data_IF_856394569567
#
_entry.id   IF_856394569567
#
_cell.length_a   1.000
_cell.length_b   1.000
_cell.length_c   1.000
_cell.angle_alpha   90.00
_cell.angle_beta   90.00
_cell.angle_gamma   90.00
#
_symmetry.space_group_name_H-M   'P 1'
#
loop_
_entity.id
_entity.type
_entity.pdbx_description
1 polymer ?
#
# COMPACT_ATOMS: atom_id res chain seq x y z
N UNK A 1 -33.09 -26.54 41.08
CA UNK A 1 -33.11 -27.95 40.48
C UNK A 1 -32.38 -28.70 40.13
N UNK A 2 -31.37 -29.59 40.57
CA UNK A 2 -30.34 -29.97 40.19
C UNK A 2 -30.94 -30.67 39.24
N UNK A 3 -29.52 -31.62 38.34
CA UNK A 3 -29.47 -33.26 37.59
C UNK A 3 -27.85 -33.42 37.58
N UNK A 4 -27.66 -34.43 38.40
CA UNK A 4 -26.47 -34.84 38.24
C UNK A 4 -26.10 -35.89 37.31
N UNK A 5 -24.74 -36.39 36.81
CA UNK A 5 -23.79 -37.03 36.13
C UNK A 5 -24.57 -38.31 36.96
N UNK A 6 -23.89 -39.59 36.18
CA UNK A 6 -22.82 -40.27 35.64
C UNK A 6 -22.28 -41.07 34.90
N UNK A 7 -20.95 -41.36 34.22
CA UNK A 7 -20.38 -42.48 34.73
C UNK A 7 -18.73 -43.02 34.17
N UNK A 8 -18.13 -43.28 34.63
CA UNK A 8 -17.00 -43.46 34.75
C UNK A 8 -16.64 -44.95 35.04
N UNK A 9 -15.68 -45.94 34.14
CA UNK A 9 -14.51 -46.55 34.88
C UNK A 9 -13.34 -46.91 34.23
N UNK A 10 -12.24 -46.22 34.68
CA UNK A 10 -11.57 -47.22 35.76
C UNK A 10 -10.56 -48.01 35.07
N UNK A 11 -8.97 -48.02 36.15
CA UNK A 11 -7.79 -49.20 35.71
C UNK A 11 -6.82 -48.57 35.08
N UNK A 12 -5.66 -48.45 35.47
CA UNK A 12 -4.92 -48.89 36.98
C UNK A 12 -3.53 -48.26 37.35
N UNK A 13 -3.50 -48.10 38.39
CA UNK A 13 -2.02 -47.83 39.47
C UNK A 13 -1.25 -48.47 39.14
N UNK A 14 0.52 -48.29 39.33
CA UNK A 14 1.75 -48.69 39.90
C UNK A 14 2.72 -48.03 39.95
N UNK A 15 3.02 -46.98 41.53
CA UNK A 15 4.23 -46.82 41.91
C UNK A 15 5.32 -48.10 42.11
N UNK A 16 6.63 -47.62 42.80
CA UNK A 16 7.34 -46.66 43.25
C UNK A 16 8.50 -47.00 42.83
N UNK A 17 9.57 -46.25 43.08
CA UNK A 17 10.36 -46.14 44.64
C UNK A 17 11.49 -44.59 44.19
N UNK A 18 11.31 -43.63 45.28
CA UNK A 18 12.68 -43.82 46.26
C UNK A 18 13.84 -42.87 45.67
N UNK A 19 14.18 -41.32 46.24
CA UNK A 19 14.91 -41.26 46.36
C UNK A 19 15.55 -39.54 47.53
N UNK A 20 15.82 -39.54 48.50
CA UNK A 20 15.61 -38.53 49.44
C UNK A 20 16.87 -37.85 49.83
N UNK A 21 17.34 -37.02 50.60
CA UNK A 21 18.55 -36.50 50.40
C UNK A 21 19.61 -36.76 51.66
N UNK A 22 20.45 -36.07 52.07
CA UNK A 22 21.26 -34.67 52.91
C UNK A 22 22.23 -34.38 52.73
N UNK A 23 23.14 -33.39 53.28
CA UNK A 23 23.24 -32.43 54.69
C UNK A 23 24.15 -31.35 54.46
N UNK A 24 23.61 -30.45 55.02
CA UNK A 24 24.41 -29.38 55.50
C UNK A 24 24.20 -29.47 56.97
N UNK A 25 25.77 -28.88 57.85
CA UNK A 25 26.00 -28.36 59.13
C UNK A 25 27.72 -28.15 58.89
N UNK A 26 27.89 -26.81 59.33
CA UNK A 26 28.34 -26.35 60.83
C UNK A 26 30.33 -26.68 61.57
N UNK A 27 30.92 -25.49 61.36
CA UNK A 27 31.28 -24.97 62.64
C UNK A 27 32.46 -26.20 63.15
N UNK A 28 33.88 -25.37 63.70
CA UNK A 28 34.12 -24.29 63.89
C UNK A 28 36.02 -23.73 64.12
N UNK A 29 36.24 -23.03 64.40
CA UNK A 29 37.69 -22.26 65.02
C UNK A 29 38.71 -23.07 65.06
N UNK A 30 40.11 -21.82 64.25
CA UNK A 30 41.07 -21.58 65.39
C UNK A 30 42.20 -20.79 65.03
N UNK A 31 42.34 -19.76 65.37
CA UNK A 31 43.40 -19.09 65.36
C UNK A 31 44.77 -18.91 65.03
N UNK A 32 45.76 -18.38 64.66
CA UNK A 32 46.64 -17.20 65.27
C UNK A 32 47.47 -16.48 64.16
N UNK A 33 47.64 -15.08 63.74
CA UNK A 33 48.47 -14.20 64.24
C UNK A 33 49.90 -14.32 63.55
N UNK A 34 50.85 -13.72 62.37
CA UNK A 34 51.79 -13.39 62.19
C UNK A 34 52.40 -12.59 61.21
N UNK A 35 52.94 -11.35 61.23
CA UNK A 35 53.61 -10.96 60.11
C UNK A 35 54.48 -10.84 58.89
N UNK A 36 54.75 -9.78 58.22
CA UNK A 36 55.16 -9.21 56.94
C UNK A 36 56.64 -9.35 56.69
N UNK A 37 57.24 -8.88 56.12
CA UNK A 37 56.92 -8.47 54.67
C UNK A 37 58.45 -8.69 53.31
N UNK A 38 57.77 -7.96 52.13
CA UNK A 38 58.68 -7.00 51.44
C UNK A 38 59.20 -8.29 50.40
N UNK A 39 58.78 -7.99 48.36
CA UNK A 39 59.47 -7.54 47.83
C UNK A 39 58.52 -7.10 46.59
N UNK A 40 58.62 -6.55 46.08
CA UNK A 40 58.19 -6.08 44.77
C UNK A 40 59.05 -6.72 43.27
N UNK A 41 58.38 -7.32 42.62
CA UNK A 41 59.28 -6.93 41.30
C UNK A 41 58.28 -6.32 40.37
N UNK A 42 58.10 -5.03 39.68
CA UNK A 42 58.36 -4.72 38.11
C UNK A 42 56.74 -4.87 37.52
N UNK A 43 56.46 -3.79 37.06
CA UNK A 43 55.24 -3.76 35.87
C UNK A 43 55.64 -4.34 34.53
N UNK A 44 54.72 -5.18 34.13
CA UNK A 44 54.81 -5.33 32.59
C UNK A 44 54.51 -3.80 32.23
N UNK A 45 54.96 -3.31 31.08
CA UNK A 45 55.19 -2.57 30.41
C UNK A 45 53.79 -2.55 29.21
N UNK A 46 52.91 -1.57 29.38
CA UNK A 46 51.93 -1.64 28.62
C UNK A 46 52.47 -1.39 27.22
N UNK A 47 53.05 -2.57 25.90
CA UNK A 47 52.71 -2.13 25.14
C UNK A 47 51.48 -1.33 24.34
N UNK A 48 51.78 0.03 24.06
CA UNK A 48 50.66 0.34 22.98
C UNK A 48 50.93 -0.10 21.79
N UNK A 49 49.93 -1.12 21.31
CA UNK A 49 49.36 -1.67 20.28
C UNK A 49 49.27 -0.48 19.17
N UNK A 50 49.97 -0.10 18.34
CA UNK A 50 50.02 0.71 17.49
C UNK A 50 48.74 -0.06 16.78
N UNK A 51 48.02 0.69 16.71
CA UNK A 51 46.54 -0.31 15.78
C UNK A 51 47.08 0.51 14.49
N UNK A 52 46.77 -0.60 13.80
CA UNK A 52 47.27 -0.36 11.58
C UNK A 52 46.27 0.86 11.82
N UNK A 53 46.43 1.92 10.59
CA UNK A 53 45.43 2.98 10.24
C UNK A 53 44.37 2.10 9.45
N UNK A 54 43.27 2.02 9.70
CA UNK A 54 42.02 1.40 9.83
C UNK A 54 41.41 2.48 8.44
N UNK A 55 41.42 2.04 7.28
CA UNK A 55 40.90 3.05 5.96
C UNK A 55 39.30 2.66 5.91
N UNK A 56 38.42 3.60 5.93
CA UNK A 56 37.04 3.83 5.70
C UNK A 56 36.63 3.59 4.82
N UNK A 57 35.78 3.06 4.08
CA UNK A 57 34.95 2.94 2.78
C UNK A 57 34.61 4.66 2.75
N UNK A 58 35.01 5.40 1.42
CA UNK A 58 33.96 6.21 1.12
C UNK A 58 33.03 5.93 0.58
N UNK A 59 32.11 5.07 0.33
CA UNK A 59 30.68 4.67 -0.30
C UNK A 59 30.22 4.26 0.64
N UNK A 60 30.89 3.35 1.75
CA UNK A 60 30.13 1.95 2.62
C UNK A 60 30.41 2.42 3.76
N UNK A 61 30.72 3.46 4.57
CA UNK A 61 30.92 3.57 6.18
C UNK A 61 29.75 4.15 6.15
N UNK A 62 28.50 4.04 6.93
CA UNK A 62 27.91 5.37 6.77
C UNK A 62 27.66 5.92 8.92
N UNK A 63 27.76 7.00 9.01
CA UNK A 63 27.10 6.79 10.52
C UNK A 63 25.47 6.89 10.21
N UNK A 64 24.84 5.80 10.97
CA UNK A 64 23.34 5.86 10.85
C UNK A 64 22.83 6.73 11.81
N UNK A 65 21.91 7.87 11.53
CA UNK A 65 21.52 8.68 11.89
C UNK A 65 19.53 7.54 11.47
N UNK A 66 19.10 7.97 12.91
CA UNK A 66 17.68 7.33 13.36
C UNK A 66 16.58 9.04 13.24
N UNK A 67 15.77 9.08 12.62
CA UNK A 67 14.68 10.16 12.99
C UNK A 67 12.88 9.44 13.68
N UNK A 68 12.89 10.33 14.25
CA UNK A 68 11.27 9.31 14.98
C UNK A 68 10.26 10.39 13.79
N UNK A 69 9.29 9.72 14.00
CA UNK A 69 8.18 10.59 13.21
C UNK A 69 6.82 9.90 13.73
N UNK A 70 6.22 10.73 14.19
CA UNK A 70 4.46 10.32 15.01
C UNK A 70 3.38 10.49 13.94
N UNK A 71 2.32 9.08 14.01
CA UNK A 71 1.31 9.26 12.87
C UNK A 71 0.10 9.22 13.83
N UNK A 72 -0.97 10.15 13.88
CA UNK A 72 -2.14 10.17 14.59
C UNK A 72 -3.04 9.74 13.59
N UNK A 73 -3.55 8.57 14.52
CA UNK A 73 -5.08 7.89 13.59
C UNK A 73 -6.17 8.69 13.13
N UNK A 74 -6.29 9.00 11.73
CA UNK A 74 -7.15 9.89 11.70
C UNK A 74 -8.95 9.10 11.76
N UNK A 75 -9.62 9.85 12.93
CA UNK A 75 -11.23 9.83 13.43
C UNK A 75 -11.12 9.02 14.72
N UNK A 76 -10.92 10.07 15.79
CA UNK A 76 -12.33 10.29 16.33
C UNK A 76 -13.72 9.81 15.77
N UNK A 77 -13.62 8.44 15.93
CA UNK A 77 -15.04 8.07 16.31
C UNK A 77 -15.71 8.61 17.33
N UNK A 78 -17.24 8.76 17.28
CA UNK A 78 -18.06 9.36 18.00
C UNK A 78 -18.58 8.34 18.44
N UNK A 79 -18.57 7.87 19.42
CA UNK A 79 -19.60 7.28 20.31
C UNK A 79 -19.97 7.92 21.45
N UNK A 80 -21.62 7.55 21.77
CA UNK A 80 -22.51 8.02 22.44
C UNK A 80 -21.73 8.90 23.55
N UNK A 81 -20.71 8.47 23.88
CA UNK A 81 -19.73 8.66 25.18
C UNK A 81 -18.60 9.72 24.79
N UNK A 82 -18.30 10.22 23.94
CA UNK A 82 -17.47 11.27 23.95
C UNK A 82 -16.78 10.76 22.52
N UNK A 83 -15.55 11.57 22.19
CA UNK A 83 -14.47 11.42 21.47
C UNK A 83 -13.72 10.12 21.79
N UNK A 84 -13.78 9.38 20.77
CA UNK A 84 -12.64 8.04 20.97
C UNK A 84 -10.89 8.80 20.84
N UNK A 85 -10.24 9.06 21.78
CA UNK A 85 -9.13 9.42 21.41
C UNK A 85 -8.14 8.35 21.51
N UNK A 86 -7.68 7.88 20.10
CA UNK A 86 -6.81 6.73 19.71
C UNK A 86 -5.37 6.89 20.03
N UNK A 87 -4.31 6.33 20.79
CA UNK A 87 -2.91 6.76 21.02
C UNK A 87 -2.16 7.35 18.91
N UNK A 88 -1.06 8.04 19.58
CA UNK A 88 -0.58 8.36 17.98
C UNK A 88 0.53 7.55 18.40
N UNK A 89 1.25 6.95 16.95
CA UNK A 89 2.40 5.86 16.90
C UNK A 89 3.29 6.06 16.28
N UNK A 90 4.88 6.23 17.17
CA UNK A 90 5.75 6.68 17.39
C UNK A 90 6.51 5.52 16.37
N UNK A 91 7.59 5.99 14.90
CA UNK A 91 7.95 4.93 14.36
C UNK A 91 10.17 5.58 14.69
N UNK A 92 10.52 4.99 14.62
CA UNK A 92 12.11 4.61 14.80
C UNK A 92 12.58 4.40 13.32
N UNK A 93 13.24 4.93 12.91
CA UNK A 93 13.51 4.55 11.21
C UNK A 93 14.52 5.22 10.90
N UNK A 94 15.32 4.84 9.90
CA UNK A 94 16.50 5.18 9.31
C UNK A 94 16.49 6.57 8.32
N UNK A 95 16.89 7.62 8.77
CA UNK A 95 17.15 8.98 7.83
C UNK A 95 16.99 8.37 6.48
N UNK A 96 18.36 8.04 6.85
CA UNK A 96 18.88 7.49 5.11
C UNK A 96 17.60 7.13 3.92
N UNK A 97 16.89 6.41 4.29
CA UNK A 97 15.71 6.24 3.22
C UNK A 97 15.14 7.10 3.12
N UNK A 98 14.50 7.89 3.65
CA UNK A 98 14.00 9.08 3.36
C UNK A 98 14.64 10.28 2.60
N UNK A 99 15.80 10.49 3.00
CA UNK A 99 17.14 11.34 2.27
C UNK A 99 17.24 11.16 0.65
N UNK A 100 17.19 10.05 1.09
CA UNK A 100 18.00 9.74 -0.24
C UNK A 100 16.49 9.70 -1.56
N UNK A 101 15.94 9.13 -1.36
CA UNK A 101 14.64 9.01 -2.25
C UNK A 101 13.30 9.87 -2.27
N UNK A 102 13.30 10.94 -1.25
CA UNK A 102 12.74 12.26 -0.81
C UNK A 102 13.28 13.43 -0.75
N UNK A 103 12.96 14.34 -1.86
CA UNK A 103 13.63 15.74 -2.01
C UNK A 103 12.54 16.67 -0.77
N UNK A 104 11.43 16.42 -0.20
CA UNK A 104 11.06 17.04 1.04
C UNK A 104 11.24 16.61 2.60
N UNK A 105 12.07 15.08 2.51
CA UNK A 105 12.33 14.97 3.42
C UNK A 105 14.24 15.29 3.42
N UNK A 106 15.03 15.45 2.46
CA UNK A 106 16.10 15.89 2.37
C UNK A 106 16.23 17.60 2.72
N UNK A 107 15.34 18.37 2.05
CA UNK A 107 15.08 19.54 2.30
C UNK A 107 14.95 19.60 4.22
N UNK A 108 13.82 19.16 4.14
CA UNK A 108 13.37 19.54 5.86
C UNK A 108 14.37 18.68 6.97
N UNK A 109 15.33 18.26 6.44
CA UNK A 109 16.61 17.56 7.34
C UNK A 109 17.51 18.96 7.44
N UNK A 110 18.42 19.06 6.07
CA UNK A 110 19.06 19.76 5.63
C UNK A 110 18.77 21.64 6.47
N UNK A 111 17.65 22.04 6.71
CA UNK A 111 17.22 23.64 6.85
C UNK A 111 17.70 23.38 8.38
N UNK A 112 18.48 24.29 8.75
CA UNK A 112 18.59 24.95 10.40
C UNK A 112 17.97 25.04 11.28
N UNK A 113 17.49 23.76 12.12
CA UNK A 113 16.25 23.92 13.17
C UNK A 113 17.10 25.52 13.95
N UNK A 114 16.08 26.40 14.31
CA UNK A 114 16.27 27.59 15.14
C UNK A 114 16.76 27.14 16.72
N UNK A 115 16.64 27.99 17.42
CA UNK A 115 16.99 27.81 18.89
C UNK A 115 16.59 26.72 19.77
N UNK A 116 15.44 25.99 18.91
CA UNK A 116 14.79 24.92 19.81
C UNK A 116 14.79 24.07 19.64
N UNK A 117 15.06 22.89 20.30
CA UNK A 117 14.92 21.25 19.43
C UNK A 117 15.20 20.85 18.72
N UNK A 118 16.40 19.69 18.12
CA UNK A 118 16.16 19.11 16.93
C UNK A 118 15.30 17.81 16.94
N UNK A 119 14.51 18.60 15.75
CA UNK A 119 12.85 17.72 15.32
C UNK A 119 13.34 16.53 14.68
N UNK A 120 12.55 15.40 15.35
CA UNK A 120 12.79 13.82 15.08
C UNK A 120 13.99 13.65 15.84
N UNK A 121 14.42 14.05 16.67
CA UNK A 121 15.83 12.95 17.47
C UNK A 121 15.12 12.47 18.72
N UNK A 122 14.36 13.25 18.92
CA UNK A 122 13.36 11.93 20.12
C UNK A 122 11.96 11.60 20.06
N UNK A 123 11.35 10.71 21.17
CA UNK A 123 9.77 10.37 20.97
C UNK A 123 9.28 11.88 20.66
N UNK A 124 9.15 13.23 21.79
CA UNK A 124 8.76 14.43 22.21
C UNK A 124 8.97 14.84 21.32
N UNK A 125 10.25 15.13 20.40
CA UNK A 125 10.34 16.21 19.00
C UNK A 125 9.72 15.30 18.20
N UNK A 126 9.43 14.20 18.23
CA UNK A 126 9.27 13.42 16.58
C UNK A 126 7.86 14.03 15.47
N UNK A 127 8.92 13.82 13.92
CA UNK A 127 8.28 14.78 13.32
C UNK A 127 6.66 13.88 13.25
N UNK A 128 5.92 15.06 13.19
CA UNK A 128 4.45 14.78 12.94
C UNK A 128 3.99 14.50 11.31
N UNK A 129 3.63 13.46 11.02
CA UNK A 129 3.35 12.79 8.90
C UNK A 129 1.45 13.50 8.99
N UNK A 130 1.53 14.84 9.05
CA UNK A 130 -0.14 15.20 8.68
C UNK A 130 -0.80 14.37 7.56
N UNK A 131 -1.81 13.98 7.55
CA UNK A 131 -3.00 13.16 6.94
C UNK A 131 -2.05 12.03 6.63
N UNK A 132 -1.33 11.12 7.00
CA UNK A 132 -0.46 9.88 6.84
C UNK A 132 -1.35 8.84 7.50
N UNK A 133 -2.17 7.81 6.81
CA UNK A 133 -2.26 6.83 7.89
C UNK A 133 -1.15 6.02 8.01
N UNK A 134 -1.43 4.69 9.44
CA UNK A 134 -0.80 4.10 9.48
C UNK A 134 -0.21 3.05 8.22
N UNK A 135 -1.27 2.19 7.69
CA UNK A 135 -1.36 1.66 6.73
C UNK A 135 -0.24 2.53 5.80
N UNK A 136 -0.56 3.67 5.08
CA UNK A 136 0.06 4.49 4.29
C UNK A 136 2.09 3.75 4.54
N UNK A 137 2.17 4.65 6.02
CA UNK A 137 3.56 4.71 7.03
C UNK A 137 3.92 3.68 6.38
N UNK A 138 3.28 2.45 7.34
CA UNK A 138 3.66 0.62 7.11
C UNK A 138 4.05 0.09 6.25
N UNK A 139 3.25 0.46 4.92
CA UNK A 139 3.58 0.32 3.49
C UNK A 139 5.09 1.01 2.89
N UNK A 140 5.15 1.90 3.46
CA UNK A 140 6.40 2.72 3.18
C UNK A 140 7.71 1.82 3.76
N UNK A 141 7.50 2.15 5.02
CA UNK A 141 8.68 1.40 5.95
C UNK A 141 8.76 0.16 5.54
N UNK A 142 7.91 -1.07 4.97
CA UNK A 142 7.87 -1.96 4.73
C UNK A 142 8.07 -2.02 3.23
N UNK A 143 8.37 -1.33 2.60
CA UNK A 143 8.86 -1.29 0.78
C UNK A 143 10.36 -0.56 1.41
N UNK A 144 10.63 0.14 1.74
CA UNK A 144 12.25 0.72 2.17
C UNK A 144 13.06 -0.51 2.70
N UNK A 145 12.43 -1.07 3.72
CA UNK A 145 13.25 -1.82 4.41
C UNK A 145 13.01 -3.73 4.28
N UNK A 146 12.06 -3.82 3.63
CA UNK A 146 11.97 -5.34 2.77
C UNK A 146 12.04 -5.40 1.46
N UNK A 147 11.39 -4.88 0.83
CA UNK A 147 11.06 -4.43 -0.62
C UNK A 147 12.15 -5.06 -1.74
N UNK A 148 13.31 -5.63 -1.44
CA UNK A 148 13.94 -6.50 -2.31
C UNK A 148 13.49 -7.70 -1.83
N UNK A 149 13.31 -8.18 -0.88
CA UNK A 149 12.79 -9.66 -0.26
C UNK A 149 10.85 -10.25 -0.64
N UNK A 150 10.42 -8.73 -0.55
CA UNK A 150 8.54 -8.96 -0.44
C UNK A 150 8.35 -8.71 -1.59
N UNK A 151 8.12 -9.56 -2.17
CA UNK A 151 7.18 -9.71 -3.75
C UNK A 151 5.88 -9.16 -3.69
N UNK A 152 5.41 -9.28 -2.71
CA UNK A 152 3.95 -9.71 -2.53
C UNK A 152 3.13 -8.27 -1.82
N UNK A 153 2.63 -7.54 -3.07
CA UNK A 153 2.25 -6.59 -2.23
C UNK A 153 0.51 -6.34 -2.87
N UNK A 154 -0.41 -6.11 -2.38
CA UNK A 154 -1.99 -6.47 -3.04
C UNK A 154 -2.21 -4.51 -3.28
N UNK A 155 -3.07 -4.70 -4.21
CA UNK A 155 -3.63 -3.35 -4.93
C UNK A 155 -3.99 -2.24 -3.49
N UNK A 156 -4.24 -2.70 -2.52
CA UNK A 156 -4.26 -1.66 -1.90
C UNK A 156 -3.34 -1.39 -1.12
N UNK A 157 -2.64 -1.95 -1.29
CA UNK A 157 -0.59 -1.52 -0.75
C UNK A 157 -0.20 -0.65 -1.05
N UNK A 158 -0.32 -1.03 -2.60
CA UNK A 158 0.16 -0.06 -4.09
C UNK A 158 -0.46 1.23 -3.85
N UNK A 159 -1.63 1.23 -3.20
CA UNK A 159 -2.28 2.57 -3.30
C UNK A 159 -2.46 3.38 -2.30
N UNK A 160 -2.03 2.36 -1.18
CA UNK A 160 -1.25 3.27 -0.08
C UNK A 160 0.31 3.91 0.01
N UNK A 161 1.16 3.04 -0.35
CA UNK A 161 2.42 3.65 -1.45
C UNK A 161 2.50 4.78 -2.24
N UNK A 162 1.19 4.61 -3.43
CA UNK A 162 0.92 5.82 -4.47
C UNK A 162 0.76 6.83 -3.24
N UNK A 163 -0.55 7.02 -2.52
CA UNK A 163 -0.81 8.00 -1.79
C UNK A 163 0.31 8.80 -0.67
N UNK A 164 1.44 8.25 -0.04
CA UNK A 164 2.38 8.48 0.68
C UNK A 164 3.35 9.14 -0.26
N UNK A 165 3.31 8.69 -0.98
CA UNK A 165 4.76 9.04 -2.01
C UNK A 165 4.57 9.86 -2.95
N UNK A 166 3.42 10.42 -3.32
CA UNK A 166 2.89 11.88 -3.73
C UNK A 166 2.96 12.45 -2.97
N UNK A 167 2.77 11.81 -1.61
CA UNK A 167 2.97 13.45 -0.25
C UNK A 167 3.84 13.87 -0.30
N UNK A 168 4.99 13.36 -0.43
CA UNK A 168 6.47 13.25 0.35
C UNK A 168 7.63 13.58 -0.82
N UNK A 169 6.80 13.53 -2.14
CA UNK A 169 7.82 13.12 -3.76
C UNK A 169 8.57 12.40 -3.58
N UNK A 170 8.23 11.23 -3.06
CA UNK A 170 9.14 10.05 -3.23
C UNK A 170 9.40 9.54 -4.95
N UNK A 171 9.50 10.16 -5.81
CA UNK A 171 9.28 9.95 -7.62
C UNK A 171 9.45 8.20 -7.72
N UNK A 172 10.59 7.88 -7.55
CA UNK A 172 10.94 6.45 -7.60
C UNK A 172 9.79 5.55 -7.19
N UNK A 173 9.28 5.56 -6.09
CA UNK A 173 8.41 4.98 -5.59
C UNK A 173 7.25 5.28 -6.42
N UNK A 174 6.49 6.41 -6.18
CA UNK A 174 5.49 6.52 -6.75
C UNK A 174 5.37 6.17 -8.24
N UNK A 175 6.13 5.96 -8.87
CA UNK A 175 6.53 5.76 -10.27
C UNK A 175 6.39 4.01 -10.39
N UNK A 176 7.41 3.72 -8.96
CA UNK A 176 6.66 1.92 -9.12
C UNK A 176 5.55 1.70 -8.74
N UNK A 177 4.75 2.47 -7.75
CA UNK A 177 3.36 1.97 -7.55
C UNK A 177 2.60 2.28 -8.72
N UNK A 178 2.64 3.19 -9.45
CA UNK A 178 1.65 3.82 -10.81
C UNK A 178 1.91 2.42 -11.51
N UNK A 179 3.27 1.77 -11.86
CA UNK A 179 3.40 0.98 -13.13
C UNK A 179 2.61 -0.70 -12.35
N UNK A 180 2.86 -0.78 -10.92
CA UNK A 180 2.20 -1.79 -10.35
C UNK A 180 0.59 -1.87 -10.29
N UNK A 181 0.27 -1.01 -10.27
CA UNK A 181 -1.77 -0.45 -9.98
C UNK A 181 -1.62 -0.95 -11.56
N UNK A 182 -1.38 -0.07 -12.51
CA UNK A 182 -1.48 -0.45 -14.13
C UNK A 182 -1.79 -2.04 -14.26
N UNK A 183 -0.82 -2.67 -13.93
CA UNK A 183 -0.37 -3.99 -14.44
C UNK A 183 -2.02 -4.63 -13.51
N UNK A 184 -2.10 -4.58 -12.66
CA UNK A 184 -3.34 -4.99 -11.90
C UNK A 184 -4.96 -4.16 -11.78
N UNK A 185 -4.88 -3.23 -13.04
CA UNK A 185 -5.99 -2.20 -13.50
C UNK A 185 -7.62 -2.77 -13.17
N UNK A 186 -7.48 -3.82 -13.53
CA UNK A 186 -8.68 -5.23 -13.60
C UNK A 186 -9.18 -5.15 -12.10
N UNK A 187 -8.04 -4.98 -11.27
CA UNK A 187 -8.58 -5.20 -9.39
C UNK A 187 -8.97 -4.16 -9.22
N UNK A 188 -9.63 -2.66 -9.99
CA UNK A 188 -9.49 -1.51 -9.16
C UNK A 188 -10.43 -1.11 -9.95
N UNK A 189 -12.01 -0.82 -9.35
CA UNK A 189 -13.27 -0.30 -10.02
C UNK A 189 -12.98 1.10 -10.51
N UNK A 190 -13.49 1.26 -11.76
CA UNK A 190 -12.96 2.59 -12.44
C UNK A 190 -13.18 3.65 -12.30
N UNK A 191 -14.35 3.89 -11.12
CA UNK A 191 -14.58 5.28 -10.07
C UNK A 191 -13.29 5.61 -9.30
N UNK A 192 -12.95 4.59 -8.87
CA UNK A 192 -11.77 4.72 -7.51
C UNK A 192 -10.57 5.40 -8.57
N UNK A 193 -9.96 4.54 -9.82
CA UNK A 193 -8.95 4.90 -11.10
C UNK A 193 -8.78 6.23 -11.33
N UNK A 194 -10.40 6.48 -11.80
CA UNK A 194 -10.71 8.66 -11.57
C UNK A 194 -10.22 8.93 -10.64
N UNK A 195 -10.63 8.84 -9.22
CA UNK A 195 -10.47 9.56 -8.38
C UNK A 195 -8.84 9.32 -7.87
N UNK A 196 -8.27 8.21 -8.20
CA UNK A 196 -6.96 8.52 -7.65
C UNK A 196 -6.31 9.00 -8.73
N UNK A 197 -6.52 9.35 -9.72
CA UNK A 197 -5.83 9.68 -11.21
C UNK A 197 -5.85 11.12 -10.95
N UNK A 198 -6.94 11.46 -11.03
CA UNK A 198 -6.97 12.94 -10.56
C UNK A 198 -6.63 13.86 -9.48
N UNK A 199 -6.29 12.66 -8.22
CA UNK A 199 -5.83 13.07 -6.72
C UNK A 199 -4.42 13.04 -6.90
N UNK A 200 -3.78 12.14 -7.48
CA UNK A 200 -2.50 11.91 -7.70
C UNK A 200 -1.73 12.26 -9.21
N UNK A 201 -2.38 12.68 -9.66
CA UNK A 201 -2.04 13.89 -11.51
C UNK A 201 -1.36 12.49 -12.13
N UNK A 202 -2.27 11.48 -12.86
CA UNK A 202 -1.86 10.32 -13.60
C UNK A 202 -3.03 10.66 -14.14
N UNK A 203 -3.07 11.17 -15.32
CA UNK A 203 -3.46 11.61 -16.80
C UNK A 203 -3.71 10.65 -17.39
N UNK A 204 -3.05 9.25 -17.46
CA UNK A 204 -2.57 8.66 -18.62
C UNK A 204 -3.87 7.52 -18.19
N UNK A 205 -4.31 7.11 -16.55
CA UNK A 205 -5.25 6.53 -16.38
C UNK A 205 -6.87 7.00 -16.62
N UNK A 206 -7.21 8.03 -17.17
CA UNK A 206 -8.15 8.90 -16.99
C UNK A 206 -9.13 8.01 -18.20
N UNK A 207 -8.74 8.22 -19.67
CA UNK A 207 -9.03 7.78 -20.55
C UNK A 207 -9.61 6.25 -20.38
N UNK A 208 -8.68 5.86 -20.31
CA UNK A 208 -8.78 4.01 -20.24
C UNK A 208 -10.09 3.63 -18.77
N UNK A 209 -10.30 4.23 -17.88
CA UNK A 209 -11.50 4.48 -16.82
C UNK A 209 -12.64 4.93 -17.65
N UNK A 210 -11.99 6.17 -18.24
CA UNK A 210 -13.89 7.01 -18.94
C UNK A 210 -14.62 5.86 -19.56
N UNK A 211 -13.48 5.36 -20.73
CA UNK A 211 -14.02 4.61 -21.53
C UNK A 211 -14.66 3.01 -20.82
N UNK A 212 -14.24 2.62 -20.02
CA UNK A 212 -14.84 1.34 -19.23
C UNK A 212 -15.94 2.02 -18.59
N UNK A 213 -16.34 3.03 -18.32
CA UNK A 213 -17.52 3.41 -17.63
C UNK A 213 -18.58 3.55 -18.67
N UNK A 214 -18.02 3.72 -19.70
CA UNK A 214 -19.22 4.48 -20.86
C UNK A 214 -19.45 2.53 -21.82
N UNK A 215 -18.65 2.06 -21.47
CA UNK A 215 -19.35 0.55 -22.39
C UNK A 215 -20.02 -0.05 -21.13
N UNK A 216 -19.61 -0.01 -19.90
CA UNK A 216 -20.30 -0.29 -18.48
C UNK A 216 -21.94 -0.30 -18.77
N UNK A 217 -22.83 -1.93 -18.71
CA UNK A 217 -24.25 -1.95 -18.85
C UNK A 217 -25.15 -1.08 -17.86
N UNK A 218 -24.62 -1.13 -16.66
CA UNK A 218 -24.94 -0.34 -15.45
C UNK A 218 -24.65 0.90 -15.27
N UNK A 219 -25.57 1.90 -15.27
CA UNK A 219 -25.63 3.62 -14.93
C UNK A 219 -24.82 3.53 -13.76
N UNK A 220 -24.52 5.07 -13.70
CA UNK A 220 -23.69 5.96 -12.51
C UNK A 220 -24.78 5.38 -11.53
N UNK A 221 -24.09 5.02 -10.47
CA UNK A 221 -24.99 5.28 -8.91
C UNK A 221 -24.68 6.54 -8.38
N UNK A 222 -25.47 7.15 -7.44
CA UNK A 222 -25.61 8.16 -6.91
C UNK A 222 -24.10 8.60 -6.34
N UNK A 223 -23.77 7.47 -5.72
CA UNK A 223 -22.60 7.74 -4.87
C UNK A 223 -21.41 7.59 -5.56
N UNK A 224 -21.21 6.82 -7.02
CA UNK A 224 -20.44 6.79 -8.37
C UNK A 224 -20.07 8.42 -8.43
N UNK A 225 -21.26 8.94 -8.71
CA UNK A 225 -21.70 10.39 -9.10
C UNK A 225 -20.81 11.62 -8.32
N UNK A 226 -20.86 11.19 -6.60
CA UNK A 226 -20.27 11.51 -6.07
C UNK A 226 -19.31 11.67 -5.63
N UNK A 227 -18.64 10.45 -5.66
CA UNK A 227 -17.25 10.26 -6.10
C UNK A 227 -16.71 11.03 -7.04
N UNK A 228 -17.27 10.97 -8.06
CA UNK A 228 -16.07 11.70 -9.45
C UNK A 228 -16.61 13.15 -9.41
N UNK A 229 -17.64 13.85 -8.75
CA UNK A 229 -17.75 15.09 -8.88
C UNK A 229 -18.74 15.01 -9.86
N UNK A 230 -19.22 16.03 -9.80
CA UNK A 230 -20.77 16.47 -10.80
C UNK A 230 -20.44 16.63 -12.24
N UNK A 231 -19.28 17.69 -12.24
CA UNK A 231 -18.80 18.34 -13.56
C UNK A 231 -18.00 17.01 -14.38
N UNK A 232 -17.58 15.43 -14.13
CA UNK A 232 -17.09 14.67 -14.19
C UNK A 232 -18.25 13.67 -14.61
N UNK A 233 -19.15 14.19 -13.52
CA UNK A 233 -20.73 12.89 -13.96
C UNK A 233 -21.42 12.94 -15.23
N UNK A 234 -21.81 14.60 -15.13
CA UNK A 234 -22.62 15.34 -16.78
C UNK A 234 -21.72 14.57 -17.60
N UNK A 235 -20.25 14.88 -17.65
CA UNK A 235 -19.52 14.25 -19.06
C UNK A 235 -19.91 12.99 -19.57
N UNK A 236 -19.64 12.21 -18.31
CA UNK A 236 -19.99 10.66 -19.07
C UNK A 236 -21.41 10.48 -19.08
N UNK A 237 -21.99 11.14 -18.43
CA UNK A 237 -23.75 10.68 -19.02
C UNK A 237 -23.96 11.37 -20.46
N UNK A 238 -23.63 12.45 -20.64
CA UNK A 238 -23.13 12.88 -22.18
C UNK A 238 -22.77 11.58 -23.19
N UNK A 239 -21.16 11.30 -22.61
CA UNK A 239 -20.77 10.36 -23.41
C UNK A 239 -21.56 8.87 -23.77
N UNK A 240 -22.25 8.22 -22.66
CA UNK A 240 -23.18 7.37 -22.38
C UNK A 240 -24.26 7.65 -23.89
N UNK A 241 -24.38 8.99 -23.23
CA UNK A 241 -25.87 8.79 -23.95
C UNK A 241 -25.61 9.03 -25.74
N UNK A 242 -24.09 9.65 -26.13
CA UNK A 242 -23.77 9.91 -27.18
C UNK A 242 -23.66 8.45 -28.16
N UNK A 243 -23.07 7.94 -26.83
CA UNK A 243 -23.07 5.95 -27.50
C UNK A 243 -24.51 5.39 -28.17
N UNK A 244 -25.06 5.66 -27.09
CA UNK A 244 -26.49 5.11 -27.17
C UNK A 244 -26.92 5.47 -28.22
N UNK A 245 -26.91 6.94 -28.38
CA UNK A 245 -27.74 7.54 -29.85
C UNK A 245 -26.86 7.35 -31.75
N UNK A 246 -24.91 6.63 -31.47
CA UNK A 246 -25.08 5.40 -32.07
C UNK A 246 -25.09 4.72 -32.43
N UNK A 247 -25.39 3.94 -31.29
CA UNK A 247 -25.33 2.37 -31.25
C UNK A 247 -26.85 2.33 -32.08
N UNK A 248 -28.53 3.06 -31.75
CA UNK A 248 -29.52 3.42 -32.31
C UNK A 248 -29.76 4.27 -33.59
N UNK A 249 -28.46 4.46 -34.46
CA UNK A 249 -28.67 4.70 -35.34
C UNK A 249 -28.08 3.40 -36.34
N UNK A 250 -27.06 2.82 -36.06
CA UNK A 250 -26.72 2.06 -36.28
C UNK A 250 -27.75 0.79 -36.46
N UNK A 251 -28.41 0.37 -35.36
CA UNK A 251 -29.30 -0.65 -36.14
C UNK A 251 -31.04 -0.19 -36.83
N UNK A 252 -30.52 1.21 -36.53
CA UNK A 252 -31.65 2.01 -37.80
C UNK A 252 -31.16 2.17 -39.35
N UNK A 253 -29.42 1.47 -39.48
CA UNK A 253 -29.10 1.78 -41.16
C UNK A 253 -30.10 0.85 -41.73
N UNK A 254 -30.37 1.41 -43.38
CA UNK A 254 -31.24 0.57 -43.87
C UNK A 254 -30.13 -0.19 -44.39
N UNK A 255 -30.32 -1.82 -44.19
CA UNK A 255 -29.70 -2.83 -44.71
C UNK A 255 -29.66 -2.63 -46.43
N UNK A 256 -28.39 -2.60 -46.91
CA UNK A 256 -28.02 -2.73 -48.26
C UNK A 256 -29.29 -3.44 -49.31
N UNK A 257 -29.36 -2.72 -50.35
CA UNK A 257 -30.37 -3.80 -51.13
C UNK A 257 -29.51 -5.07 -51.32
N UNK A 258 -30.01 -6.68 -50.89
CA UNK A 258 -29.27 -7.66 -51.14
C UNK A 258 -29.70 -7.91 -52.30
N UNK A 259 -28.63 -7.73 -53.43
CA UNK A 259 -29.21 -8.39 -54.67
C UNK A 259 -29.06 -9.71 -55.09
N UNK A 260 -29.98 -10.65 -55.00
CA UNK A 260 -29.78 -12.04 -55.64
C UNK A 260 -28.94 -12.43 -56.72
N UNK A 261 -28.11 -12.89 -56.95
CA UNK A 261 -27.19 -13.02 -58.04
C UNK A 261 -28.03 -13.95 -59.44
N UNK A 262 -29.60 -14.76 -58.17
CA UNK A 262 -29.80 -15.31 -59.22
C UNK A 262 -31.63 -14.61 -59.30
N UNK A 263 -31.57 -13.40 -59.45
CA UNK A 263 -32.47 -12.63 -59.30
C UNK A 263 -33.69 -12.41 -58.84
N UNK A 264 -34.01 -13.19 -58.07
CA UNK A 264 -35.35 -13.95 -57.35
C UNK A 264 -35.65 -12.96 -56.21
N UNK A 265 -36.49 -12.41 -56.10
CA UNK A 265 -37.28 -11.45 -55.06
C UNK A 265 -37.25 -12.94 -53.58
N UNK A 266 -37.05 -12.33 -52.05
CA UNK A 266 -37.77 -13.95 -51.54
C UNK A 266 -36.52 -15.13 -51.24
N UNK A 267 -35.52 -14.79 -51.89
CA UNK A 267 -34.69 -16.28 -52.13
C UNK A 267 -34.35 -16.43 -50.42
N UNK A 268 -34.07 -17.67 -49.49
CA UNK A 268 -33.66 -18.25 -48.71
C UNK A 268 -32.28 -17.64 -48.45
N UNK A 269 -31.29 -17.70 -49.56
CA UNK A 269 -30.40 -17.01 -49.44
C UNK A 269 -30.07 -15.72 -49.32
N UNK A 270 -30.56 -14.82 -49.77
CA UNK A 270 -31.11 -13.33 -48.79
C UNK A 270 -31.37 -12.96 -47.91
N UNK A 271 -32.49 -13.75 -47.62
CA UNK A 271 -32.88 -14.07 -46.36
C UNK A 271 -31.77 -13.91 -45.27
N UNK A 272 -31.22 -15.15 -45.37
CA UNK A 272 -29.94 -15.39 -44.43
C UNK A 272 -28.52 -14.29 -44.80
N UNK A 273 -28.57 -13.92 -45.71
CA UNK A 273 -27.68 -12.61 -45.62
C UNK A 273 -28.51 -11.80 -45.46
N UNK A 274 -29.68 -11.51 -45.11
CA UNK A 274 -29.96 -9.88 -44.78
C UNK A 274 -29.96 -10.27 -43.05
N UNK A 275 -30.20 -11.27 -42.44
CA UNK A 275 -30.64 -11.58 -41.27
C UNK A 275 -28.87 -11.88 -40.65
N UNK A 276 -27.94 -11.96 -41.46
CA UNK A 276 -26.04 -11.81 -41.31
C UNK A 276 -26.44 -10.73 -41.00
N UNK A 277 -26.81 -9.52 -41.67
CA UNK A 277 -25.84 -7.84 -41.76
C UNK A 277 -27.13 -7.45 -40.54
N UNK A 278 -28.18 -7.93 -40.47
CA UNK A 278 -29.04 -7.38 -39.42
C UNK A 278 -28.12 -7.70 -38.18
N UNK A 279 -27.94 -9.08 -38.38
CA UNK A 279 -27.50 -9.69 -37.14
C UNK A 279 -25.97 -9.32 -36.48
N UNK A 280 -25.50 -8.50 -37.70
CA UNK A 280 -23.67 -7.98 -37.91
C UNK A 280 -23.84 -7.01 -36.47
N UNK A 281 -23.84 -7.48 -35.51
CA UNK A 281 -23.36 -6.75 -34.20
C UNK A 281 -21.89 -5.86 -34.30
N UNK A 282 -21.61 -5.09 -33.44
CA UNK A 282 -20.51 -4.23 -33.36
C UNK A 282 -19.70 -5.42 -32.84
N UNK A 283 -18.07 -5.66 -33.32
CA UNK A 283 -17.17 -5.90 -31.94
C UNK A 283 -17.07 -5.75 -31.34
N UNK A 284 -16.44 -6.05 -29.78
CA UNK A 284 -16.40 -5.41 -28.57
C UNK A 284 -15.25 -4.39 -29.09
N UNK A 285 -14.32 -4.78 -29.86
CA UNK A 285 -12.98 -4.18 -30.34
C UNK A 285 -14.06 -2.46 -30.48
N UNK A 286 -14.58 -2.67 -31.83
CA UNK A 286 -14.84 -1.64 -32.30
C UNK A 286 -16.10 -0.79 -31.34
N UNK A 287 -16.39 -1.18 -30.65
CA UNK A 287 -17.23 -0.39 -29.29
C UNK A 287 -16.25 -0.28 -28.47
N UNK A 288 -15.18 -0.85 -28.39
CA UNK A 288 -14.10 -0.03 -27.07
C UNK A 288 -13.54 1.10 -28.07
N UNK A 289 -13.43 1.08 -29.13
CA UNK A 289 -12.43 2.08 -29.95
C UNK A 289 -13.75 3.53 -30.12
N UNK A 290 -14.69 3.04 -30.42
CA UNK A 290 -16.16 4.06 -30.04
C UNK A 290 -16.16 4.59 -28.81
N UNK A 291 -15.68 4.47 -28.01
CA UNK A 291 -16.17 4.81 -26.18
C UNK A 291 -14.83 5.33 -26.33
N UNK A 292 -13.23 5.02 -26.58
CA UNK A 292 -12.17 5.84 -26.82
C UNK A 292 -12.21 7.09 -27.44
N UNK A 293 -12.81 7.31 -28.36
CA UNK A 293 -13.03 8.39 -29.26
C UNK A 293 -14.31 9.26 -28.65
N UNK A 294 -15.36 9.26 -28.47
CA UNK A 294 -15.97 9.97 -27.84
C UNK A 294 -15.78 10.41 -26.39
N UNK A 295 -15.18 9.59 -25.40
CA UNK A 295 -14.36 10.08 -24.60
C UNK A 295 -13.41 11.13 -24.79
N UNK A 296 -12.47 10.97 -26.05
CA UNK A 296 -11.88 11.98 -26.38
C UNK A 296 -12.20 13.24 -26.58
N UNK A 297 -13.41 13.39 -27.61
CA UNK A 297 -13.99 14.56 -27.72
C UNK A 297 -14.68 15.13 -26.29
N UNK A 298 -15.58 14.40 -25.84
CA UNK A 298 -15.70 15.14 -24.83
C UNK A 298 -15.14 15.80 -23.39
N UNK A 299 -14.28 14.83 -23.95
CA UNK A 299 -12.52 14.93 -22.20
C UNK A 299 -11.82 16.30 -22.59
N UNK A 300 -11.39 15.89 -23.71
CA UNK A 300 -10.15 17.02 -24.70
C UNK A 300 -9.45 16.09 -24.02
N UNK A 301 -8.86 15.00 -23.96
CA UNK A 301 -8.10 14.36 -23.46
C UNK A 301 -7.49 13.40 -24.99
#
# INVERSE_FOLDING_TARGET
MSFALPWYPDRDFIEPDGVEPPPSDELDEDSTESQSPAAEPTSPVEEEAKSEPIIRSAEYFFEDQFVFFRVVASLTGQSDDGWIKRPATVYKVHQYFFVRDSEVFRDMFTCPTGEQTEEGRTEATAILLPGVSHHEIECLLSFLYKGMYDHTKYVGDWIALLSIASRYMFDGILSRAIREIELQHSSIVPVKRIVLAVKHDIPQWLKPAYSELCLRDRALSSHEAEALGLPTAIRLAEAREKMLLKRIARLNQPVSKIVCPKGKEGCRCCEHARQREVTKSATAEEEKQLAEHVVEEIFGL
#
